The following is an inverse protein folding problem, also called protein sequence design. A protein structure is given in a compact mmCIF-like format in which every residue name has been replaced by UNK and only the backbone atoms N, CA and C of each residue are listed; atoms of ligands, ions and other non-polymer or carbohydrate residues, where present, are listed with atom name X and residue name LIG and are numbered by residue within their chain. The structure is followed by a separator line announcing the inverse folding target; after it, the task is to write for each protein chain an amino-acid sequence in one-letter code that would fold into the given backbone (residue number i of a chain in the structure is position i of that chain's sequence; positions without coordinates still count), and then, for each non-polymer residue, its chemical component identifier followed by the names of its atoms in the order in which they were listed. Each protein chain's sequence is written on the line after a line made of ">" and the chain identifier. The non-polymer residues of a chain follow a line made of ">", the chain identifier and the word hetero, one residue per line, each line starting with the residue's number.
data_IF_541522727773
#
_entry.id   IF_541522727773
#
_cell.length_a   1.000
_cell.length_b   1.000
_cell.length_c   1.000
_cell.angle_alpha   90.00
_cell.angle_beta   90.00
_cell.angle_gamma   90.00
#
_symmetry.space_group_name_H-M   'P 1'
#
loop_
_entity.id
_entity.type
_entity.pdbx_description
1 polymer ?
#
# COMPACT_ATOMS: atom_id res chain seq x y z
N UNK A 1 20.32 -3.39 -7.21
CA UNK A 1 20.20 -3.77 -6.48
C UNK A 1 20.20 -3.66 -4.63
N UNK A 2 19.99 -2.42 -4.09
CA UNK A 2 18.97 -2.38 -3.02
C UNK A 2 17.44 -2.86 -2.45
N UNK A 3 17.04 -1.91 -3.88
CA UNK A 3 15.65 -1.98 -3.66
C UNK A 3 14.86 -3.69 -4.13
N UNK A 4 15.97 -4.41 -5.09
CA UNK A 4 15.35 -5.98 -5.22
C UNK A 4 15.57 -6.29 -3.80
N UNK A 5 16.66 -6.55 -3.03
CA UNK A 5 16.89 -6.86 -2.02
C UNK A 5 15.85 -7.10 -1.32
N UNK A 6 15.37 -5.75 -0.76
CA UNK A 6 14.57 -5.02 0.10
C UNK A 6 12.86 -5.92 -0.29
N UNK A 7 12.66 -5.66 -1.81
CA UNK A 7 11.79 -6.11 -2.33
C UNK A 7 11.58 -8.31 -2.22
N UNK A 8 12.61 -8.37 -1.83
CA UNK A 8 12.52 -10.07 -1.94
C UNK A 8 12.45 -9.87 -0.22
N UNK A 9 13.29 -9.24 0.83
CA UNK A 9 12.57 -9.77 2.11
C UNK A 9 11.39 -9.28 2.57
N UNK A 10 10.54 -8.19 1.46
CA UNK A 10 8.98 -8.09 1.79
C UNK A 10 8.12 -9.57 1.50
N UNK A 11 8.42 -9.79 0.23
CA UNK A 11 8.07 -11.54 -0.12
C UNK A 11 8.11 -11.86 0.81
N UNK A 12 9.36 -12.69 1.59
CA UNK A 12 9.58 -13.31 2.09
C UNK A 12 8.46 -13.57 3.79
N UNK A 13 8.52 -12.24 4.22
CA UNK A 13 7.62 -11.39 4.80
C UNK A 13 6.14 -12.07 5.00
N UNK A 14 5.50 -11.69 3.86
CA UNK A 14 4.24 -11.91 3.22
C UNK A 14 4.10 -13.07 3.42
N UNK A 15 4.70 -14.59 2.97
CA UNK A 15 4.73 -15.96 3.27
C UNK A 15 4.69 -16.21 4.68
N UNK A 16 5.80 -15.88 5.27
CA UNK A 16 6.04 -16.00 7.08
C UNK A 16 4.68 -15.55 7.54
N UNK A 17 4.23 -14.34 7.06
CA UNK A 17 3.03 -13.98 8.01
C UNK A 17 1.70 -15.33 7.15
N UNK A 18 1.33 -15.04 6.25
CA UNK A 18 0.54 -16.35 5.75
C UNK A 18 0.69 -17.72 6.89
N UNK A 19 2.12 -18.09 6.44
CA UNK A 19 1.78 -19.66 7.60
C UNK A 19 1.68 -19.16 9.37
N UNK A 20 1.78 -17.80 9.91
CA UNK A 20 1.41 -17.73 11.04
C UNK A 20 -0.21 -17.34 11.22
N UNK A 21 -0.92 -17.12 9.86
CA UNK A 21 -2.47 -17.24 10.32
C UNK A 21 -2.87 -18.87 9.95
N UNK A 22 -2.33 -19.06 8.90
CA UNK A 22 -2.78 -20.17 8.50
C UNK A 22 -2.71 -21.24 10.34
N UNK A 23 -1.33 -20.63 11.25
CA UNK A 23 -1.27 -21.87 12.21
C UNK A 23 -2.47 -21.57 13.14
N UNK A 24 -2.97 -19.76 13.17
CA UNK A 24 -3.57 -19.33 14.23
C UNK A 24 -4.95 -19.92 13.80
N UNK A 25 -5.60 -20.09 12.54
CA UNK A 25 -6.83 -21.09 12.14
C UNK A 25 -6.99 -21.82 12.78
N UNK A 26 -5.73 -23.01 12.54
CA UNK A 26 -5.84 -24.28 13.06
C UNK A 26 -5.73 -24.40 14.97
N UNK A 27 -4.91 -23.53 15.17
CA UNK A 27 -5.79 -23.61 16.77
C UNK A 27 -6.87 -23.18 17.20
N UNK A 28 -7.59 -22.26 16.52
CA UNK A 28 -8.89 -22.36 16.72
C UNK A 28 -9.80 -23.34 16.20
N UNK A 29 -9.68 -23.93 14.92
CA UNK A 29 -10.24 -24.91 14.79
C UNK A 29 -10.00 -26.55 15.52
N UNK A 30 -8.76 -26.74 16.14
CA UNK A 30 -8.90 -27.70 17.05
C UNK A 30 -9.17 -27.39 18.61
N UNK A 31 -9.31 -25.87 18.82
CA UNK A 31 -10.03 -25.62 20.07
C UNK A 31 -8.82 -25.70 21.24
N UNK A 32 -7.63 -25.67 20.79
CA UNK A 32 -6.52 -25.24 21.33
C UNK A 32 -6.91 -24.67 22.82
N UNK A 33 -5.97 -24.27 23.54
CA UNK A 33 -6.15 -23.15 25.13
C UNK A 33 -6.25 -22.05 24.48
N UNK A 34 -6.72 -21.01 24.98
CA UNK A 34 -6.73 -19.30 25.23
C UNK A 34 -5.33 -19.07 25.06
N UNK A 35 -4.62 -19.46 25.94
CA UNK A 35 -3.27 -18.97 26.24
C UNK A 35 -2.26 -19.10 24.66
N UNK A 36 -2.34 -20.22 24.21
CA UNK A 36 -1.69 -20.37 23.10
C UNK A 36 -1.75 -19.31 21.99
N UNK A 37 -3.22 -19.85 22.13
CA UNK A 37 -3.73 -18.57 21.09
C UNK A 37 -3.21 -17.37 20.81
N UNK A 38 -3.53 -16.39 22.56
CA UNK A 38 -2.91 -15.39 22.64
C UNK A 38 -1.31 -15.09 22.55
N UNK A 39 -0.72 -16.23 22.88
CA UNK A 39 0.97 -15.93 22.76
C UNK A 39 1.24 -16.28 21.30
N UNK A 40 0.61 -17.05 20.52
CA UNK A 40 0.62 -16.60 19.01
C UNK A 40 0.25 -15.46 18.18
N UNK A 41 -0.58 -14.64 18.73
CA UNK A 41 -1.43 -13.15 18.40
C UNK A 41 -0.35 -12.77 18.65
N UNK A 42 0.38 -12.36 19.67
CA UNK A 42 1.61 -11.25 20.01
C UNK A 42 2.56 -11.54 19.26
N UNK A 43 2.57 -12.68 19.23
CA UNK A 43 3.99 -12.95 17.89
C UNK A 43 3.97 -12.47 16.58
N UNK A 44 2.46 -12.64 16.35
CA UNK A 44 2.09 -12.17 14.73
C UNK A 44 1.79 -10.92 14.67
N UNK A 45 1.45 -9.74 15.85
CA UNK A 45 1.44 -8.63 15.96
C UNK A 45 2.93 -7.84 15.89
N UNK A 46 3.93 -8.28 16.58
CA UNK A 46 5.21 -8.58 16.40
C UNK A 46 6.20 -8.55 15.43
N UNK A 47 5.66 -9.34 14.23
CA UNK A 47 6.24 -9.90 13.26
C UNK A 47 5.63 -8.67 12.20
N UNK A 48 4.20 -8.28 12.21
CA UNK A 48 3.74 -7.71 11.72
C UNK A 48 4.59 -6.02 11.77
N UNK A 49 4.86 -5.70 12.57
CA UNK A 49 5.34 -4.50 13.49
C UNK A 49 6.41 -4.48 12.79
N UNK A 50 7.11 -5.34 12.44
CA UNK A 50 8.48 -5.44 12.18
C UNK A 50 8.39 -5.60 10.04
N UNK A 51 7.21 -6.48 9.49
CA UNK A 51 6.70 -6.22 8.06
C UNK A 51 6.23 -4.80 8.11
N UNK A 52 6.16 -4.00 8.44
CA UNK A 52 5.75 -2.76 8.26
C UNK A 52 6.91 -1.86 8.20
N UNK A 53 8.09 -1.91 9.17
CA UNK A 53 9.33 -1.40 9.13
C UNK A 53 9.99 -1.47 7.40
N UNK A 54 10.05 -2.53 7.35
CA UNK A 54 10.47 -3.26 6.01
C UNK A 54 9.99 -2.14 4.76
N UNK A 55 8.24 -2.47 4.83
CA UNK A 55 7.56 -1.92 3.78
C UNK A 55 7.89 -0.17 3.78
N UNK A 56 8.07 0.40 4.58
CA UNK A 56 8.56 1.85 4.81
C UNK A 56 9.57 1.97 3.96
N UNK A 57 10.92 1.53 4.89
CA UNK A 57 11.95 1.52 4.26
C UNK A 57 12.09 1.18 2.67
N UNK A 58 10.90 0.07 2.04
CA UNK A 58 11.12 -0.06 0.70
C UNK A 58 9.93 1.41 -0.04
N UNK A 59 9.37 1.74 0.64
CA UNK A 59 8.77 2.99 -0.10
C UNK A 59 9.54 4.14 0.01
N UNK A 60 10.24 4.15 0.82
CA UNK A 60 11.50 5.47 1.09
C UNK A 60 12.44 5.49 -0.39
N UNK A 61 13.16 4.00 -0.40
CA UNK A 61 14.55 3.69 -1.69
C UNK A 61 13.17 4.24 -3.05
N UNK A 62 11.77 3.48 -3.31
CA UNK A 62 11.44 3.83 -4.25
C UNK A 62 11.18 5.42 -4.76
N UNK A 63 11.08 5.87 -2.92
CA UNK A 63 10.48 7.64 -3.79
C UNK A 63 11.77 8.24 -4.09
N UNK A 64 12.52 7.94 -3.05
CA UNK A 64 14.25 8.20 -3.95
C UNK A 64 14.28 8.16 -4.63
N UNK A 65 14.53 6.86 -5.40
CA UNK A 65 14.64 6.43 -6.83
C UNK A 65 13.22 7.18 -8.07
N UNK A 66 11.78 7.44 -7.59
CA UNK A 66 11.42 8.35 -8.30
C UNK A 66 11.75 9.95 -8.56
N UNK A 67 12.79 10.33 -7.59
CA UNK A 67 12.84 11.27 -7.68
C UNK A 67 14.22 11.91 -8.12
N UNK A 68 15.11 10.93 -8.21
CA UNK A 68 16.59 10.72 -9.02
C UNK A 68 16.54 10.80 -10.53
N UNK A 69 15.21 10.16 -10.50
CA UNK A 69 14.68 9.58 -12.37
C UNK A 69 14.42 10.82 -12.92
N UNK A 70 12.70 11.66 -12.06
CA UNK A 70 12.53 12.98 -12.64
C UNK A 70 13.32 14.02 -12.33
N UNK A 71 14.32 13.99 -11.44
CA UNK A 71 15.29 15.60 -11.71
C UNK A 71 16.00 15.08 -12.87
N UNK A 72 16.64 13.81 -13.40
CA UNK A 72 17.17 13.93 -15.00
C UNK A 72 16.39 14.57 -16.44
N UNK A 73 15.49 14.85 -15.85
CA UNK A 73 14.73 15.01 -17.34
C UNK A 73 13.98 16.56 -16.90
N UNK A 74 14.93 17.72 -16.22
CA UNK A 74 14.47 19.30 -16.41
C UNK A 74 15.66 19.87 -16.86
N UNK A 75 15.25 19.70 -18.47
CA UNK A 75 16.42 20.35 -18.92
C UNK A 75 15.31 21.37 -20.32
N UNK A 76 14.67 23.14 -18.97
CA UNK A 76 14.36 24.34 -19.66
C UNK A 76 12.86 24.15 -20.42
N UNK A 77 12.39 24.69 -19.33
CA UNK A 77 10.86 25.08 -19.73
C UNK A 77 10.24 26.32 -19.22
N UNK A 78 10.55 27.58 -19.72
CA UNK A 78 9.34 28.65 -18.48
C UNK A 78 7.88 28.33 -18.64
N UNK A 79 7.00 28.44 -17.61
CA UNK A 79 5.71 28.48 -18.17
C UNK A 79 5.59 29.28 -16.09
N UNK A 80 4.93 30.08 -16.11
CA UNK A 80 4.11 30.90 -15.16
C UNK A 80 3.56 30.23 -14.32
N UNK A 81 3.17 31.25 -13.45
CA UNK A 81 2.35 30.78 -12.36
C UNK A 81 1.25 30.73 -12.19
N UNK A 82 0.70 29.74 -12.58
CA UNK A 82 -0.45 28.81 -12.26
C UNK A 82 -0.58 27.89 -10.85
N UNK A 83 -1.16 28.89 -10.54
CA UNK A 83 -1.77 28.25 -8.94
C UNK A 83 -1.73 27.05 -8.89
N UNK A 84 -0.50 26.63 -7.99
CA UNK A 84 -0.67 24.99 -7.74
C UNK A 84 -1.69 25.40 -6.03
N UNK A 85 -2.94 25.22 -5.93
CA UNK A 85 -3.53 24.72 -4.79
C UNK A 85 -2.99 22.91 -4.28
N UNK A 86 -1.52 23.28 -3.86
CA UNK A 86 -1.65 21.98 -3.51
C UNK A 86 -2.54 21.19 -2.37
N UNK A 87 -2.93 20.31 -2.70
CA UNK A 87 -4.17 19.61 -1.74
C UNK A 87 -3.57 19.33 -0.58
N UNK A 88 -3.49 20.72 0.50
CA UNK A 88 -3.51 20.83 1.98
C UNK A 88 -3.70 19.13 2.41
N UNK A 89 -2.79 18.39 3.34
CA UNK A 89 -2.85 17.39 3.53
C UNK A 89 -3.44 18.11 5.40
N UNK A 90 -4.20 18.79 5.53
CA UNK A 90 -4.73 19.21 6.86
C UNK A 90 -5.87 18.53 7.23
N UNK A 91 -6.76 18.12 5.95
CA UNK A 91 -8.26 18.13 6.57
C UNK A 91 -8.65 16.55 6.67
N UNK A 92 -8.16 15.83 8.02
CA UNK A 92 -8.53 14.91 8.79
C UNK A 92 -9.43 14.90 8.79
N UNK A 93 -10.53 16.16 9.12
CA UNK A 93 -11.56 16.23 9.23
C UNK A 93 -12.62 16.02 8.63
N UNK A 94 -12.40 16.15 7.23
CA UNK A 94 -13.63 15.75 6.00
C UNK A 94 -14.34 13.89 6.26
N UNK A 95 -15.55 13.75 6.90
CA UNK A 95 -16.11 12.96 7.17
C UNK A 95 -15.85 12.86 5.55
N UNK A 96 -15.50 11.14 5.64
CA UNK A 96 -15.91 10.07 4.72
C UNK A 96 -17.67 10.37 4.59
N UNK A 97 -17.97 10.50 2.97
CA UNK A 97 -19.13 10.72 2.85
C UNK A 97 -19.76 9.31 3.14
N UNK A 98 -20.64 9.26 3.95
CA UNK A 98 -21.19 7.67 4.82
C UNK A 98 -22.14 6.76 3.71
N UNK A 99 -22.16 7.55 2.92
CA UNK A 99 -23.32 7.39 1.85
C UNK A 99 -22.58 6.21 0.41
N UNK A 100 -22.68 5.08 0.39
CA UNK A 100 -22.23 4.47 -0.67
C UNK A 100 -22.47 5.14 -1.84
N UNK A 101 -21.67 5.36 -2.81
CA UNK A 101 -21.45 5.75 -4.18
C UNK A 101 -22.74 5.11 -5.04
N UNK A 102 -23.46 5.61 -5.52
CA UNK A 102 -24.63 5.51 -6.32
C UNK A 102 -24.00 4.59 -7.62
N UNK A 103 -24.36 3.31 -7.77
CA UNK A 103 -24.53 2.09 -8.74
C UNK A 103 -23.48 2.55 -10.15
N UNK A 104 -24.35 3.79 -10.20
CA UNK A 104 -24.54 5.00 -11.57
C UNK A 104 -22.94 5.42 -11.65
N UNK A 105 -22.60 5.85 -10.91
CA UNK A 105 -21.42 6.68 -10.11
C UNK A 105 -20.07 5.51 -10.73
N UNK A 106 -20.26 4.65 -9.97
CA UNK A 106 -19.45 2.83 -9.74
C UNK A 106 -19.43 2.68 -11.64
N UNK A 107 -20.40 2.28 -12.11
CA UNK A 107 -20.16 2.05 -13.66
C UNK A 107 -19.60 2.86 -14.47
N UNK A 108 -19.73 4.15 -14.03
CA UNK A 108 -19.11 5.11 -14.90
C UNK A 108 -17.69 5.53 -14.77
N UNK A 109 -17.06 4.86 -12.98
CA UNK A 109 -15.76 5.35 -13.07
C UNK A 109 -15.34 3.96 -13.51
N UNK A 110 -15.56 2.63 -13.23
CA UNK A 110 -14.92 1.39 -14.25
C UNK A 110 -14.65 1.81 -15.54
N UNK A 111 -16.27 1.93 -16.35
CA UNK A 111 -15.83 2.40 -18.02
C UNK A 111 -14.69 3.35 -18.03
N UNK A 112 -14.69 4.25 -17.13
CA UNK A 112 -13.19 5.25 -17.52
C UNK A 112 -12.37 4.93 -16.93
N UNK A 113 -11.91 3.91 -16.36
CA UNK A 113 -10.77 3.02 -15.77
C UNK A 113 -10.23 1.88 -17.13
N UNK A 114 -11.47 1.21 -17.33
CA UNK A 114 -11.43 0.53 -18.83
C UNK A 114 -10.48 1.19 -20.41
N UNK A 115 -11.30 2.25 -20.50
CA UNK A 115 -11.02 3.12 -21.50
C UNK A 115 -9.72 4.07 -21.43
N UNK A 116 -9.31 3.89 -20.07
CA UNK A 116 -7.58 4.20 -19.68
C UNK A 116 -6.91 3.23 -20.26
N UNK A 117 -7.25 2.03 -19.40
CA UNK A 117 -6.17 0.97 -19.85
C UNK A 117 -6.31 0.43 -21.74
N UNK A 118 -6.92 0.89 -21.88
CA UNK A 118 -7.27 0.19 -23.60
C UNK A 118 -6.28 0.94 -24.86
N UNK A 119 -6.21 2.87 -23.94
CA UNK A 119 -5.75 3.35 -24.68
C UNK A 119 -3.73 3.87 -24.11
N UNK A 120 -3.76 2.44 -23.22
CA UNK A 120 -2.54 2.55 -22.95
C UNK A 120 -1.77 1.45 -23.97
N UNK A 121 -2.47 0.69 -24.51
CA UNK A 121 -2.22 -0.75 -24.99
C UNK A 121 -2.08 -0.11 -26.93
N UNK A 122 -2.79 0.83 -27.53
CA UNK A 122 -2.32 1.33 -28.77
C UNK A 122 -0.78 2.04 -28.86
#
# INVERSE_FOLDING_TARGET
>A
MKTEALANKVAVRRVKRRVMVDYLTQLCEVGSHPDEIRELLDEVMAFCEQALELLFQLSRVRNETRRTLSGRHSTNGSRGPAEQREPRFDNWKTPYPSDPPDPKTLTAAVKASQRRMERSRN
#
